data_IF_756390957385
#
_entry.id   IF_756390957385
#
_cell.length_a   1.000
_cell.length_b   1.000
_cell.length_c   1.000
_cell.angle_alpha   90.00
_cell.angle_beta   90.00
_cell.angle_gamma   90.00
#
_symmetry.space_group_name_H-M   'P 1'
#
loop_
_entity.id
_entity.type
_entity.pdbx_description
1 polymer ?
#
# COMPACT_ATOMS: atom_id res chain seq x y z
N UNK A 1 -10.36 25.12 -88.60
CA UNK A 1 -9.66 26.33 -88.63
C UNK A 1 -9.86 26.71 -86.72
N UNK A 2 -8.98 27.62 -86.29
CA UNK A 2 -8.43 27.52 -84.86
C UNK A 2 -8.69 26.90 -83.68
N UNK A 3 -6.95 26.39 -83.49
CA UNK A 3 -7.07 25.59 -82.35
C UNK A 3 -5.59 25.67 -82.02
N UNK A 4 -4.81 26.27 -82.81
CA UNK A 4 -3.62 26.04 -82.28
C UNK A 4 -2.77 27.51 -81.43
N UNK A 5 -3.39 28.00 -80.83
CA UNK A 5 -2.45 29.11 -79.56
C UNK A 5 -2.54 28.55 -78.36
N UNK A 6 -2.95 27.86 -77.48
CA UNK A 6 -3.06 26.67 -76.44
C UNK A 6 -1.41 25.90 -76.11
N UNK A 7 -1.12 25.63 -77.23
CA UNK A 7 0.27 24.22 -77.08
C UNK A 7 1.60 24.96 -76.60
N UNK A 8 1.44 26.69 -77.33
CA UNK A 8 2.79 27.27 -76.68
C UNK A 8 2.98 28.16 -75.78
N UNK A 9 1.73 27.84 -74.81
CA UNK A 9 2.07 28.07 -73.57
C UNK A 9 2.65 27.62 -72.27
N UNK A 10 2.20 25.81 -72.56
CA UNK A 10 2.81 25.17 -71.47
C UNK A 10 4.16 24.34 -71.64
N UNK A 11 4.77 25.53 -72.83
CA UNK A 11 6.74 24.82 -72.71
C UNK A 11 7.54 25.88 -71.73
N UNK A 12 6.74 27.12 -71.32
CA UNK A 12 7.21 27.88 -70.43
C UNK A 12 7.59 28.21 -69.37
N UNK A 13 6.74 27.02 -68.57
CA UNK A 13 7.38 26.72 -67.19
C UNK A 13 8.25 25.65 -66.71
N UNK A 14 8.91 25.18 -67.20
CA UNK A 14 9.34 24.23 -66.72
C UNK A 14 11.14 24.35 -66.48
N UNK A 15 11.51 25.68 -66.69
CA UNK A 15 12.68 26.39 -66.64
C UNK A 15 13.01 27.12 -65.51
N UNK A 16 12.79 26.21 -63.97
CA UNK A 16 13.38 27.29 -62.97
C UNK A 16 13.90 25.97 -62.14
N UNK A 17 13.82 24.95 -61.79
CA UNK A 17 15.09 24.23 -60.46
C UNK A 17 15.97 24.55 -60.44
N UNK A 18 16.56 26.45 -60.52
CA UNK A 18 18.05 26.56 -59.51
C UNK A 18 17.78 26.09 -58.24
N UNK A 19 18.43 24.60 -57.90
CA UNK A 19 18.74 24.76 -56.61
C UNK A 19 19.84 25.49 -55.93
N UNK A 20 19.48 26.06 -55.84
CA UNK A 20 20.36 27.22 -54.88
C UNK A 20 20.62 26.57 -53.60
N UNK A 21 21.67 25.45 -53.46
CA UNK A 21 22.06 25.01 -52.17
C UNK A 21 22.81 26.34 -51.38
N UNK A 22 22.06 27.00 -50.37
CA UNK A 22 21.97 27.81 -49.35
C UNK A 22 22.96 26.90 -48.44
N UNK A 23 24.17 26.84 -48.89
CA UNK A 23 25.18 26.29 -47.78
C UNK A 23 25.65 27.69 -46.63
N UNK A 24 25.13 28.76 -46.53
CA UNK A 24 25.59 29.52 -45.73
C UNK A 24 25.45 28.86 -44.66
N UNK A 25 26.14 28.10 -43.94
CA UNK A 25 25.95 28.04 -42.49
C UNK A 25 26.64 26.52 -42.21
N UNK A 26 26.76 25.68 -43.14
CA UNK A 26 27.46 24.56 -43.02
C UNK A 26 28.57 24.24 -42.49
N UNK A 27 28.82 25.42 -42.59
CA UNK A 27 30.88 25.10 -41.86
C UNK A 27 31.08 26.02 -40.93
N UNK A 28 30.21 26.84 -40.10
CA UNK A 28 30.38 27.81 -39.07
C UNK A 28 30.42 27.16 -37.92
N UNK A 29 29.93 25.79 -37.50
CA UNK A 29 29.90 25.26 -36.09
C UNK A 29 30.06 23.56 -36.51
N UNK A 30 31.13 22.59 -36.53
CA UNK A 30 30.89 21.36 -36.92
C UNK A 30 30.95 21.21 -35.04
N UNK A 31 29.79 20.75 -34.78
CA UNK A 31 29.74 20.33 -33.62
C UNK A 31 29.73 18.82 -33.31
N UNK A 32 30.90 18.41 -33.67
CA UNK A 32 31.22 16.57 -33.28
C UNK A 32 30.02 16.11 -32.13
N UNK A 33 28.55 16.07 -32.12
CA UNK A 33 28.16 14.80 -30.87
C UNK A 33 28.42 13.75 -31.03
N UNK A 34 28.96 13.14 -29.74
CA UNK A 34 28.96 11.34 -29.76
C UNK A 34 27.88 11.03 -28.89
N UNK A 35 26.94 10.17 -29.07
CA UNK A 35 26.19 9.36 -27.97
C UNK A 35 27.10 8.36 -27.32
N UNK A 36 27.18 8.10 -25.68
CA UNK A 36 27.68 7.30 -24.62
C UNK A 36 26.83 6.87 -23.94
N UNK A 37 26.31 6.00 -23.41
CA UNK A 37 26.11 4.66 -22.59
C UNK A 37 26.47 4.85 -21.21
N UNK A 38 25.97 4.98 -20.13
CA UNK A 38 26.35 4.95 -18.77
C UNK A 38 25.81 3.68 -17.68
N UNK A 39 26.72 3.16 -17.72
CA UNK A 39 26.10 2.24 -17.06
C UNK A 39 26.47 1.61 -15.57
N UNK A 40 27.74 2.43 -15.21
CA UNK A 40 28.60 2.71 -13.96
C UNK A 40 28.03 3.78 -12.64
N UNK A 41 26.58 4.50 -12.77
CA UNK A 41 26.59 5.29 -11.86
C UNK A 41 26.52 4.74 -10.81
N UNK A 42 26.71 5.07 -9.76
CA UNK A 42 26.48 4.88 -7.95
C UNK A 42 25.07 5.04 -7.79
N UNK A 43 24.54 3.83 -7.63
CA UNK A 43 23.34 4.58 -6.43
C UNK A 43 23.33 3.90 -5.01
N UNK A 44 23.71 5.21 -4.64
CA UNK A 44 23.18 5.17 -3.25
C UNK A 44 21.64 4.98 -2.56
N UNK A 45 21.81 4.17 -1.60
CA UNK A 45 20.33 3.50 -0.96
C UNK A 45 20.39 3.89 0.35
N UNK A 46 19.75 3.79 1.01
CA UNK A 46 19.02 4.31 2.47
C UNK A 46 17.68 3.75 3.03
N UNK A 47 17.50 2.83 3.67
CA UNK A 47 16.46 2.20 4.66
C UNK A 47 15.37 3.60 5.32
N UNK A 48 14.68 4.08 5.66
CA UNK A 48 14.26 5.18 6.16
C UNK A 48 12.93 4.64 6.78
N UNK A 49 12.67 5.17 7.89
CA UNK A 49 11.11 5.11 8.38
C UNK A 49 10.29 6.08 8.22
N UNK A 50 9.17 6.03 7.90
CA UNK A 50 7.89 7.19 7.55
C UNK A 50 7.46 7.28 9.02
N UNK A 51 6.58 8.20 9.63
CA UNK A 51 5.68 8.57 10.74
C UNK A 51 4.41 7.64 9.81
N UNK A 52 3.68 6.76 11.35
CA UNK A 52 2.59 5.77 11.23
C UNK A 52 1.50 6.58 10.26
N UNK A 53 1.19 4.90 9.16
CA UNK A 53 0.44 5.19 8.51
C UNK A 53 -1.04 5.65 9.00
N UNK A 54 -1.97 5.86 8.37
CA UNK A 54 -3.37 6.32 8.67
C UNK A 54 -4.05 5.02 8.35
N UNK A 55 -5.04 4.26 9.51
CA UNK A 55 -5.44 2.92 8.80
C UNK A 55 -7.16 3.18 9.20
N UNK A 56 -7.44 4.29 9.81
CA UNK A 56 -8.97 4.64 9.39
C UNK A 56 -9.25 4.76 8.42
N UNK A 57 -10.78 4.76 7.98
CA UNK A 57 -11.62 5.05 6.96
C UNK A 57 -10.79 4.12 5.42
N UNK A 58 -10.31 3.14 6.01
CA UNK A 58 -10.01 1.96 4.92
C UNK A 58 -10.72 1.16 4.91
N UNK A 59 -11.01 0.27 3.47
CA UNK A 59 -12.27 -0.52 3.01
C UNK A 59 -11.91 -1.82 3.67
N UNK A 60 -11.38 -2.83 4.79
CA UNK A 60 -10.52 -3.20 4.85
C UNK A 60 -9.74 -3.25 6.58
N UNK A 61 -10.17 -4.12 7.23
CA UNK A 61 -9.50 -4.63 8.35
C UNK A 61 -8.64 -5.52 8.79
N UNK A 62 -7.23 -5.77 9.50
CA UNK A 62 -5.94 -6.93 9.33
C UNK A 62 -6.06 -7.28 10.45
N UNK A 63 -5.62 -8.92 10.89
CA UNK A 63 -5.77 -9.50 11.94
C UNK A 63 -4.66 -10.72 11.53
N UNK A 64 -4.03 -11.07 12.43
CA UNK A 64 -2.54 -12.34 12.33
C UNK A 64 -1.04 -12.05 12.58
N UNK A 65 -0.55 -12.54 12.70
CA UNK A 65 0.60 -12.66 12.93
C UNK A 65 1.72 -13.34 11.85
N UNK A 66 2.53 -12.79 11.81
CA UNK A 66 3.61 -13.02 10.47
C UNK A 66 4.95 -12.93 10.88
N UNK A 67 5.98 -13.72 10.38
CA UNK A 67 7.38 -13.19 10.72
C UNK A 67 8.07 -13.41 9.39
N UNK A 68 9.08 -12.62 9.15
CA UNK A 68 9.64 -12.60 7.97
C UNK A 68 11.26 -12.28 8.45
N UNK A 69 11.93 -13.07 7.96
CA UNK A 69 13.77 -13.05 8.36
C UNK A 69 14.40 -11.24 7.57
N UNK A 70 13.31 -10.69 7.08
CA UNK A 70 13.81 -9.66 6.56
C UNK A 70 13.44 -8.46 7.44
N UNK A 71 11.84 -9.06 7.64
CA UNK A 71 11.29 -7.61 8.13
C UNK A 71 11.11 -7.22 9.55
N UNK A 72 10.77 -8.66 10.26
CA UNK A 72 10.93 -8.83 11.70
C UNK A 72 9.79 -9.76 11.48
N UNK A 73 9.22 -9.65 13.02
CA UNK A 73 7.68 -10.23 13.43
C UNK A 73 6.62 -8.95 13.20
N UNK A 74 5.43 -8.98 12.63
CA UNK A 74 4.47 -8.14 12.31
C UNK A 74 3.35 -8.81 12.84
N UNK A 75 2.64 -8.03 13.63
CA UNK A 75 1.33 -8.18 13.77
C UNK A 75 0.34 -7.75 13.87
N UNK A 76 -0.62 -7.85 13.74
CA UNK A 76 -2.43 -7.46 13.12
C UNK A 76 -3.41 -6.97 14.35
N UNK A 77 -3.72 -6.42 14.71
CA UNK A 77 -4.85 -5.78 15.47
C UNK A 77 -6.18 -4.86 14.46
N UNK A 78 -6.93 -5.26 14.91
CA UNK A 78 -7.99 -4.47 14.70
C UNK A 78 -9.33 -4.13 15.39
N UNK A 79 -9.71 -2.72 15.57
CA UNK A 79 -10.40 -2.45 16.61
C UNK A 79 -11.54 -1.67 15.94
N UNK A 80 -12.99 -2.03 16.19
CA UNK A 80 -14.21 -1.11 15.69
C UNK A 80 -15.03 -1.76 17.26
N UNK A 81 -16.33 -0.81 16.91
CA UNK A 81 -17.75 -0.80 17.36
C UNK A 81 -18.30 -1.35 16.69
N UNK A 82 -19.76 -1.10 17.69
CA UNK A 82 -21.35 -1.54 16.59
C UNK A 82 -22.44 -0.71 16.93
N UNK A 83 -23.01 -0.48 15.54
CA UNK A 83 -24.02 0.67 15.75
C UNK A 83 -25.31 -0.16 17.21
N UNK A 84 -25.95 0.26 17.35
CA UNK A 84 -27.17 -0.59 18.06
C UNK A 84 -28.24 -0.87 17.38
N UNK A 85 -28.68 -2.24 17.68
CA UNK A 85 -29.99 -3.58 17.13
C UNK A 85 -30.61 -2.39 16.54
N UNK A 86 -31.11 -2.57 15.49
CA UNK A 86 -32.47 -1.91 14.81
C UNK A 86 -33.44 -3.10 14.93
N UNK A 87 -34.76 -3.13 15.70
CA UNK A 87 -35.10 -3.98 16.50
C UNK A 87 -36.53 -3.61 16.15
N UNK A 88 -37.99 -4.31 16.16
CA UNK A 88 -39.20 -4.27 15.72
C UNK A 88 -39.99 -4.16 17.48
N UNK A 89 -39.77 -2.95 18.09
CA UNK A 89 -40.35 -2.99 19.53
C UNK A 89 -41.68 -3.61 19.92
N UNK A 90 -42.39 -3.82 18.71
CA UNK A 90 -43.78 -4.15 19.11
C UNK A 90 -43.59 -6.08 19.13
N UNK A 91 -42.59 -6.39 18.81
CA UNK A 91 -42.26 -7.70 18.78
C UNK A 91 -41.62 -8.03 20.68
N UNK A 92 -40.95 -7.28 20.69
CA UNK A 92 -40.16 -7.55 22.01
C UNK A 92 -40.88 -6.85 23.46
N UNK A 93 -41.59 -5.62 22.84
CA UNK A 93 -42.57 -5.18 24.31
C UNK A 93 -43.22 -5.58 25.26
N UNK A 94 -43.90 -5.70 25.93
CA UNK A 94 -44.68 -6.44 27.22
C UNK A 94 -46.12 -6.62 26.65
N UNK A 95 -46.64 -5.72 25.62
CA UNK A 95 -47.98 -6.13 24.67
C UNK A 95 -47.49 -6.65 23.66
N UNK A 96 -46.59 -7.59 23.51
CA UNK A 96 -46.32 -8.52 22.31
C UNK A 96 -47.47 -9.88 22.29
N UNK A 97 -48.01 -10.04 21.13
CA UNK A 97 -48.52 -11.62 20.76
C UNK A 97 -47.92 -12.36 20.85
N UNK A 98 -46.46 -12.07 20.83
CA UNK A 98 -45.58 -13.51 20.73
C UNK A 98 -44.20 -13.54 21.79
N UNK A 99 -43.73 -14.55 21.88
CA UNK A 99 -42.78 -14.56 23.03
C UNK A 99 -41.88 -14.63 22.37
N UNK A 100 -40.73 -14.01 22.47
CA UNK A 100 -39.37 -14.36 21.86
C UNK A 100 -38.51 -14.99 22.68
N UNK A 101 -37.86 -15.84 21.79
CA UNK A 101 -36.88 -16.41 22.45
C UNK A 101 -34.81 -16.97 21.78
N UNK A 102 -34.59 -16.32 22.75
CA UNK A 102 -33.14 -16.30 21.91
C UNK A 102 -32.71 -17.68 21.60
N UNK A 103 -32.07 -17.67 20.49
CA UNK A 103 -31.15 -19.18 19.81
C UNK A 103 -29.94 -19.15 19.87
N UNK A 104 -28.91 -17.55 19.74
CA UNK A 104 -27.56 -17.70 19.06
C UNK A 104 -27.40 -16.32 19.00
N UNK A 105 -26.10 -16.28 19.09
CA UNK A 105 -25.39 -15.02 18.34
C UNK A 105 -23.52 -14.99 18.02
N UNK A 106 -23.47 -14.35 17.06
CA UNK A 106 -21.89 -14.28 16.22
C UNK A 106 -21.70 -13.21 15.71
N UNK A 107 -20.18 -13.17 15.53
CA UNK A 107 -19.71 -12.34 15.05
C UNK A 107 -19.45 -12.75 13.75
N UNK A 108 -20.01 -12.22 12.17
CA UNK A 108 -19.48 -12.54 11.36
C UNK A 108 -18.43 -11.90 10.34
N UNK A 109 -17.18 -11.90 10.13
CA UNK A 109 -16.00 -11.60 9.15
C UNK A 109 -16.57 -11.94 7.61
N UNK A 110 -16.48 -11.11 6.97
CA UNK A 110 -16.37 -11.39 5.61
C UNK A 110 -14.50 -11.08 4.98
N UNK A 111 -14.09 -12.24 4.43
CA UNK A 111 -12.75 -12.39 3.94
C UNK A 111 -12.43 -11.46 2.73
N UNK A 112 -11.42 -10.70 2.68
CA UNK A 112 -11.08 -9.81 1.44
C UNK A 112 -10.28 -10.23 1.12
N UNK A 113 -9.88 -9.81 -0.31
CA UNK A 113 -8.94 -10.58 -1.41
C UNK A 113 -7.26 -10.53 -0.87
N UNK A 114 -6.73 -9.81 -0.05
CA UNK A 114 -5.66 -9.61 0.64
C UNK A 114 -5.41 -10.96 2.04
N UNK A 115 -4.66 -11.64 1.49
CA UNK A 115 -3.88 -11.79 2.50
C UNK A 115 -1.74 -11.69 2.61
N UNK A 116 -1.23 -11.71 3.96
CA UNK A 116 0.25 -11.62 3.46
C UNK A 116 1.10 -12.70 4.56
N UNK A 117 1.14 -13.41 3.91
CA UNK A 117 2.39 -15.12 4.97
C UNK A 117 1.43 -16.15 4.34
N UNK A 118 2.06 -17.46 4.94
CA UNK A 118 1.64 -18.50 5.17
C UNK A 118 0.04 -18.86 5.45
N UNK A 119 -1.26 -18.61 4.32
CA UNK A 119 -2.53 -18.86 4.63
C UNK A 119 -3.26 -20.15 5.08
N UNK A 120 -1.85 -20.92 4.87
CA UNK A 120 -2.35 -23.00 4.90
C UNK A 120 -2.48 -23.00 6.29
N UNK A 121 -1.13 -22.17 7.70
CA UNK A 121 -1.06 -22.27 8.53
C UNK A 121 -2.57 -22.55 9.58
N UNK A 122 -2.32 -22.81 10.66
CA UNK A 122 -3.44 -22.72 11.74
C UNK A 122 -3.39 -21.46 12.49
N UNK A 123 -3.96 -20.50 12.57
CA UNK A 123 -3.79 -19.24 13.48
C UNK A 123 -5.19 -19.43 14.43
N UNK A 124 -4.29 -18.10 15.17
CA UNK A 124 -5.80 -18.03 16.42
C UNK A 124 -6.14 -16.32 16.48
N UNK A 125 -7.55 -16.48 16.43
CA UNK A 125 -8.91 -15.56 15.93
C UNK A 125 -8.91 -14.96 17.82
N UNK A 126 -8.52 -14.19 18.21
CA UNK A 126 -9.05 -13.81 19.31
C UNK A 126 -9.89 -13.04 19.54
N UNK A 127 -10.71 -12.56 20.14
CA UNK A 127 -11.97 -11.51 20.23
C UNK A 127 -11.81 -11.03 22.01
N UNK A 128 -11.52 -9.43 22.04
CA UNK A 128 -11.64 -9.29 23.63
C UNK A 128 -12.48 -7.78 23.68
N UNK A 129 -13.13 -7.63 24.72
CA UNK A 129 -13.80 -6.39 24.60
C UNK A 129 -13.22 -5.41 25.06
N UNK A 130 -13.54 -3.92 24.83
CA UNK A 130 -13.18 -2.67 24.34
C UNK A 130 -13.43 -2.53 25.91
N UNK A 131 -12.41 -2.22 26.97
CA UNK A 131 -12.16 -0.90 27.85
C UNK A 131 -12.49 0.05 28.02
N UNK A 132 -12.54 0.99 26.73
CA UNK A 132 -12.70 2.46 26.34
C UNK A 132 -13.10 2.34 25.08
N UNK A 133 -13.82 3.51 25.01
CA UNK A 133 -14.50 4.08 23.64
C UNK A 133 -13.03 4.23 22.55
N UNK A 134 -13.47 4.09 21.12
CA UNK A 134 -12.34 4.31 20.19
C UNK A 134 -12.67 6.34 20.05
N UNK A 135 -11.48 6.56 20.13
CA UNK A 135 -11.48 8.19 20.09
C UNK A 135 -10.67 8.34 19.27
N UNK A 136 -11.23 9.04 18.11
CA UNK A 136 -10.52 10.04 16.89
C UNK A 136 -9.64 10.72 17.34
N UNK A 137 -8.56 11.00 16.53
CA UNK A 137 -7.42 12.70 17.06
C UNK A 137 -8.26 13.89 16.57
N UNK A 138 -7.56 15.00 16.53
CA UNK A 138 -8.06 15.99 16.22
C UNK A 138 -8.28 16.63 14.79
N UNK A 139 -7.46 15.16 13.69
CA UNK A 139 -8.12 15.10 12.67
C UNK A 139 -9.12 14.11 11.87
N UNK A 140 -9.43 13.46 13.00
CA UNK A 140 -10.93 12.44 12.89
C UNK A 140 -9.98 11.08 12.08
N UNK A 141 -8.39 10.69 12.59
CA UNK A 141 -7.81 9.82 12.45
C UNK A 141 -7.47 8.80 13.40
N UNK A 142 -6.76 7.59 13.20
CA UNK A 142 -6.16 6.62 14.15
C UNK A 142 -5.34 6.00 13.06
N UNK A 143 -4.07 5.38 13.47
CA UNK A 143 -3.13 5.21 12.57
C UNK A 143 -2.34 3.76 13.22
N UNK A 144 -1.21 3.41 12.13
CA UNK A 144 -1.26 1.86 12.42
C UNK A 144 -0.62 1.11 13.77
N UNK A 145 -0.35 2.68 14.71
CA UNK A 145 0.57 2.84 16.04
C UNK A 145 -0.39 3.09 17.13
N UNK A 146 -1.72 3.58 16.74
CA UNK A 146 -2.99 3.64 17.53
C UNK A 146 -3.28 2.27 18.23
N UNK A 147 -3.57 2.29 19.56
CA UNK A 147 -4.16 1.38 20.28
C UNK A 147 -5.14 1.59 21.48
N UNK A 148 -6.12 1.01 21.51
CA UNK A 148 -7.10 0.83 22.68
C UNK A 148 -7.33 0.05 23.87
N UNK A 149 -6.92 0.33 24.84
CA UNK A 149 -7.54 -0.63 25.90
C UNK A 149 -8.14 -1.70 25.99
N UNK A 150 -8.00 -2.99 25.77
CA UNK A 150 -9.16 -4.36 25.70
C UNK A 150 -9.14 -4.74 27.60
N UNK A 151 -9.80 -6.00 27.53
CA UNK A 151 -9.87 -6.99 28.68
C UNK A 151 -8.92 -7.68 28.16
N UNK A 152 -8.05 -8.22 29.55
CA UNK A 152 -6.87 -9.26 29.16
C UNK A 152 -6.67 -10.28 29.15
N UNK A 153 -8.30 -10.83 29.35
CA UNK A 153 -8.69 -12.13 29.03
C UNK A 153 -9.41 -11.99 27.39
N UNK A 154 -8.98 -13.28 27.06
CA UNK A 154 -10.02 -13.16 25.39
C UNK A 154 -11.28 -13.40 25.88
N UNK A 155 -12.10 -12.97 25.17
CA UNK A 155 -13.87 -13.04 24.96
C UNK A 155 -14.02 -14.08 24.86
N UNK A 156 -13.24 -14.74 23.64
CA UNK A 156 -13.94 -16.10 22.33
C UNK A 156 -12.02 -16.17 21.81
N UNK A 157 -11.83 -17.14 21.95
CA UNK A 157 -10.60 -17.75 21.05
C UNK A 157 -11.23 -18.48 19.94
N UNK A 158 -11.00 -18.47 18.51
CA UNK A 158 -10.99 -19.10 17.63
C UNK A 158 -9.64 -19.96 16.69
N UNK A 159 -9.42 -21.34 16.32
CA UNK A 159 -8.95 -21.26 15.58
C UNK A 159 -9.51 -21.43 13.99
N UNK A 160 -8.48 -21.13 12.95
CA UNK A 160 -8.97 -20.92 11.84
C UNK A 160 -7.92 -20.86 10.70
N UNK A 161 -7.90 -21.70 9.54
CA UNK A 161 -6.51 -21.14 8.84
C UNK A 161 -7.49 -20.42 7.41
N UNK A 162 -7.03 -20.09 5.96
CA UNK A 162 -7.36 -19.41 4.91
C UNK A 162 -6.30 -20.29 4.06
N UNK A 163 -6.50 -21.88 3.51
CA UNK A 163 -6.28 -21.82 2.41
C UNK A 163 -6.94 -21.27 0.62
N UNK A 164 -5.90 -21.53 -0.01
CA UNK A 164 -6.06 -20.97 -1.19
C UNK A 164 -7.63 -21.09 -1.78
N UNK A 165 -8.25 -22.68 -1.61
CA UNK A 165 -9.52 -23.01 -2.15
C UNK A 165 -10.50 -22.28 -1.51
N UNK A 166 -10.64 -21.75 -1.04
CA UNK A 166 -11.83 -20.89 0.27
C UNK A 166 -11.54 -19.52 -0.20
N UNK A 167 -10.62 -18.93 -1.08
CA UNK A 167 -10.49 -17.66 -1.14
C UNK A 167 -11.80 -17.49 -2.29
N UNK A 168 -13.04 -17.47 -1.67
CA UNK A 168 -14.08 -16.75 -2.30
C UNK A 168 -14.59 -15.75 -1.40
N UNK A 169 -14.76 -14.75 -2.85
CA UNK A 169 -14.79 -13.97 -2.29
C UNK A 169 -16.05 -12.97 -1.30
N UNK A 170 -17.11 -14.50 -1.71
CA UNK A 170 -18.39 -14.59 -0.72
C UNK A 170 -18.26 -15.34 0.72
N UNK A 171 -17.03 -15.97 0.83
CA UNK A 171 -16.51 -16.70 2.06
C UNK A 171 -16.43 -15.61 3.40
N UNK A 172 -17.63 -16.10 4.39
CA UNK A 172 -17.57 -15.67 6.11
C UNK A 172 -16.99 -16.50 6.86
N UNK A 173 -16.32 -15.67 7.66
CA UNK A 173 -16.03 -16.53 9.25
C UNK A 173 -17.07 -16.31 10.00
N UNK A 174 -17.84 -16.83 10.24
CA UNK A 174 -18.49 -16.88 11.54
C UNK A 174 -18.16 -17.62 13.08
N UNK A 175 -18.22 -16.65 13.71
CA UNK A 175 -17.72 -16.76 15.07
C UNK A 175 -18.89 -16.73 15.98
N UNK A 176 -18.97 -18.09 17.16
CA UNK A 176 -19.96 -17.70 18.17
C UNK A 176 -19.22 -17.03 19.60
N UNK A 177 -20.52 -16.09 19.83
CA UNK A 177 -20.09 -15.43 20.84
C UNK A 177 -20.91 -15.87 22.28
N UNK A 178 -20.66 -15.78 23.49
CA UNK A 178 -21.02 -16.40 24.51
C UNK A 178 -22.59 -15.87 24.51
N UNK A 179 -23.63 -16.33 25.08
CA UNK A 179 -24.75 -16.79 25.16
C UNK A 179 -25.29 -15.51 25.83
N UNK A 180 -24.70 -15.32 26.72
CA UNK A 180 -24.67 -14.16 27.98
C UNK A 180 -25.21 -13.23 27.21
N UNK A 181 -24.38 -12.71 26.60
CA UNK A 181 -24.36 -11.33 25.69
C UNK A 181 -25.00 -11.60 24.80
N UNK A 182 -25.56 -12.26 24.27
CA UNK A 182 -27.36 -12.31 23.50
C UNK A 182 -28.29 -12.52 23.98
N UNK A 183 -28.91 -13.15 25.21
CA UNK A 183 -29.35 -13.02 26.42
C UNK A 183 -29.42 -11.68 27.03
N UNK A 184 -28.55 -10.93 27.65
CA UNK A 184 -28.87 -10.14 27.58
C UNK A 184 -29.18 -8.49 27.00
N UNK A 185 -28.86 -8.75 25.57
CA UNK A 185 -29.39 -7.98 24.96
C UNK A 185 -30.89 -7.79 24.16
N UNK A 186 -31.31 -9.25 24.11
CA UNK A 186 -33.08 -9.70 24.13
C UNK A 186 -33.55 -9.27 25.37
N UNK A 187 -32.94 -9.17 26.76
CA UNK A 187 -33.47 -8.71 27.65
C UNK A 187 -33.59 -6.81 28.11
N UNK A 188 -32.71 -6.78 27.74
CA UNK A 188 -32.25 -5.20 26.84
C UNK A 188 -33.62 -4.58 25.93
N UNK A 189 -33.90 -5.09 24.52
CA UNK A 189 -35.07 -4.68 24.34
C UNK A 189 -36.29 -5.38 24.61
N UNK A 190 -36.46 -6.09 24.95
CA UNK A 190 -37.93 -6.59 25.99
C UNK A 190 -37.98 -5.12 26.95
N UNK A 191 -37.21 -5.24 27.41
CA UNK A 191 -37.41 -3.81 28.42
C UNK A 191 -37.18 -2.72 27.87
N UNK A 192 -37.45 -2.38 26.29
CA UNK A 192 -37.19 -1.26 25.81
C UNK A 192 -36.04 0.04 26.02
N UNK A 193 -34.69 -0.58 26.55
CA UNK A 193 -34.11 0.23 27.60
C UNK A 193 -33.64 0.96 26.75
N UNK A 194 -33.16 1.94 27.53
CA UNK A 194 -32.51 3.38 26.97
C UNK A 194 -30.90 3.27 26.36
N UNK A 195 -30.54 2.32 26.83
CA UNK A 195 -29.27 1.63 26.02
C UNK A 195 -28.72 1.66 24.82
N UNK A 196 -30.18 1.13 24.25
CA UNK A 196 -30.01 0.55 22.94
C UNK A 196 -31.07 2.00 21.95
N UNK A 197 -31.05 2.79 22.08
CA UNK A 197 -31.93 4.14 21.52
C UNK A 197 -30.91 4.90 20.72
N UNK A 198 -29.90 5.26 21.01
CA UNK A 198 -28.80 5.69 20.44
C UNK A 198 -27.28 5.28 20.16
N UNK A 199 -26.60 5.32 19.51
CA UNK A 199 -25.28 5.49 19.66
C UNK A 199 -24.32 5.25 20.64
N UNK A 200 -24.56 6.48 21.10
CA UNK A 200 -23.92 6.74 22.83
C UNK A 200 -24.41 5.98 23.59
N UNK A 201 -25.48 5.79 23.08
CA UNK A 201 -26.11 4.80 24.80
C UNK A 201 -25.55 3.98 24.67
N UNK A 202 -25.30 3.13 23.50
CA UNK A 202 -25.23 1.79 23.38
C UNK A 202 -23.79 1.63 23.42
N UNK A 203 -22.26 2.57 22.83
CA UNK A 203 -21.25 2.65 23.15
C UNK A 203 -21.03 2.78 25.16
N UNK A 204 -21.90 3.24 26.07
CA UNK A 204 -21.76 3.24 27.22
C UNK A 204 -22.12 1.56 27.52
N UNK A 205 -22.48 0.56 26.96
CA UNK A 205 -22.98 -0.54 27.39
C UNK A 205 -21.81 -1.85 26.49
N UNK A 206 -21.99 -1.66 25.50
CA UNK A 206 -20.86 -2.44 24.08
C UNK A 206 -19.93 -1.23 23.49
N UNK A 207 -18.66 -0.98 24.33
CA UNK A 207 -17.60 0.15 23.65
C UNK A 207 -16.98 -0.62 22.21
N UNK A 208 -16.98 -1.58 21.96
CA UNK A 208 -16.60 -2.51 20.65
C UNK A 208 -15.40 -3.68 21.20
N UNK A 209 -15.08 -4.18 20.43
CA UNK A 209 -14.12 -5.36 20.37
C UNK A 209 -12.55 -4.77 20.19
N UNK A 210 -11.88 -6.00 19.94
CA UNK A 210 -10.29 -5.76 19.32
C UNK A 210 -10.48 -7.34 19.06
N UNK A 211 -9.94 -7.33 17.77
CA UNK A 211 -8.76 -8.92 17.53
C UNK A 211 -7.93 -8.83 17.18
N UNK A 212 -7.57 -10.27 17.54
CA UNK A 212 -5.92 -10.36 17.86
C UNK A 212 -5.37 -11.69 17.24
N UNK A 213 -4.11 -12.14 17.32
CA UNK A 213 -4.04 -13.24 16.94
C UNK A 213 -3.22 -13.60 18.23
N UNK A 214 -3.11 -15.49 17.96
CA UNK A 214 -2.34 -16.23 19.27
C UNK A 214 -1.16 -15.38 19.40
N UNK A 215 -0.47 -15.31 20.65
CA UNK A 215 0.82 -15.09 21.11
C UNK A 215 1.87 -15.73 20.27
N UNK A 216 1.30 -17.05 20.10
CA UNK A 216 2.15 -18.45 19.30
C UNK A 216 2.52 -18.30 17.95
N UNK A 217 1.31 -17.25 17.20
CA UNK A 217 1.38 -17.41 15.81
C UNK A 217 2.36 -17.07 14.90
N UNK A 218 2.48 -17.60 13.97
CA UNK A 218 3.26 -17.12 13.00
C UNK A 218 2.31 -18.05 11.96
N UNK A 219 1.69 -17.29 10.77
CA UNK A 219 1.05 -17.90 9.44
C UNK A 219 1.21 -16.80 8.70
N UNK A 220 -0.12 -16.02 8.62
CA UNK A 220 -0.51 -15.29 7.91
C UNK A 220 -1.35 -13.57 8.96
N UNK A 221 -0.84 -12.51 7.86
CA UNK A 221 -1.66 -11.31 8.22
C UNK A 221 -2.76 -11.93 7.08
N UNK A 222 -4.29 -11.34 7.92
CA UNK A 222 -5.49 -11.77 6.87
C UNK A 222 -6.04 -10.15 6.29
N UNK A 223 -6.54 -9.89 5.52
CA UNK A 223 -7.88 -8.76 5.68
C UNK A 223 -9.15 -9.48 5.33
N UNK A 224 -10.24 -8.47 6.36
CA UNK A 224 -11.81 -8.78 6.11
C UNK A 224 -11.97 -7.47 5.74
N UNK A 225 -13.16 -7.78 4.57
CA UNK A 225 -13.87 -6.48 4.66
C UNK A 225 -14.78 -5.40 5.39
N UNK A 226 -14.53 -4.03 5.51
CA UNK A 226 -14.75 -3.13 6.18
C UNK A 226 -15.74 -2.01 5.11
N UNK A 227 -17.45 -2.75 5.66
CA UNK A 227 -17.93 -1.92 5.09
C UNK A 227 -19.47 -2.08 5.79
N UNK A 228 -20.34 -1.10 5.48
CA UNK A 228 -21.66 -1.33 5.93
C UNK A 228 -22.59 -2.47 6.14
N UNK A 229 -22.16 -3.97 5.69
CA UNK A 229 -22.31 -5.02 5.39
C UNK A 229 -21.54 -5.96 6.64
N UNK A 230 -20.43 -5.59 6.61
CA UNK A 230 -19.15 -6.32 7.29
C UNK A 230 -18.04 -5.44 7.92
N UNK A 231 -17.38 -5.83 9.60
CA UNK A 231 -17.83 -6.86 10.14
C UNK A 231 -19.61 -6.77 10.73
N UNK A 232 -20.07 -7.70 11.14
CA UNK A 232 -21.58 -7.93 12.02
C UNK A 232 -21.31 -8.50 12.85
N UNK A 233 -22.22 -8.14 14.33
CA UNK A 233 -22.80 -9.16 15.35
C UNK A 233 -24.32 -9.43 14.77
N UNK A 234 -24.53 -10.79 14.61
CA UNK A 234 -25.82 -11.22 14.41
C UNK A 234 -26.39 -11.96 15.39
N UNK A 235 -27.34 -11.42 15.78
CA UNK A 235 -28.44 -12.27 16.83
C UNK A 235 -29.25 -13.00 16.06
N UNK A 236 -29.69 -14.64 16.64
CA UNK A 236 -30.83 -15.09 15.68
C UNK A 236 -32.12 -15.32 17.03
N UNK A 237 -32.82 -15.21 17.09
CA UNK A 237 -34.14 -15.30 17.94
C UNK A 237 -35.16 -15.94 17.16
N UNK A 238 -36.25 -16.57 17.94
CA UNK A 238 -37.41 -17.61 17.73
C UNK A 238 -38.35 -16.73 18.05
N UNK A 239 -39.55 -16.44 17.40
CA UNK A 239 -40.75 -15.94 17.98
C UNK A 239 -41.81 -17.21 17.98
N UNK A 240 -42.34 -17.12 18.70
CA UNK A 240 -43.34 -18.22 18.88
C UNK A 240 -44.75 -17.47 19.62
N UNK A 241 -45.41 -17.52 18.17
CA UNK A 241 -46.93 -16.69 18.50
C UNK A 241 -48.01 -17.85 18.46
N UNK A 242 -49.23 -17.13 18.79
CA UNK A 242 -50.51 -18.49 18.94
C UNK A 242 -50.45 -19.73 17.80
N UNK A 243 -50.35 -19.46 16.61
CA UNK A 243 -50.73 -20.28 15.26
C UNK A 243 -49.05 -20.30 14.75
N UNK A 244 -47.89 -19.30 15.03
CA UNK A 244 -47.21 -19.76 13.96
C UNK A 244 -45.65 -19.78 15.06
N UNK A 245 -44.81 -20.41 14.31
CA UNK A 245 -42.89 -19.56 14.98
C UNK A 245 -42.10 -19.69 14.00
N UNK A 246 -41.67 -18.37 13.96
CA UNK A 246 -40.81 -18.20 12.89
C UNK A 246 -39.43 -17.91 13.56
N UNK A 247 -38.25 -18.46 12.93
CA UNK A 247 -37.02 -17.89 12.72
C UNK A 247 -36.48 -16.41 12.22
N UNK A 248 -35.86 -15.68 13.12
CA UNK A 248 -36.14 -14.52 12.86
C UNK A 248 -34.27 -13.87 13.65
N UNK A 249 -33.71 -12.92 12.67
CA UNK A 249 -32.41 -12.19 12.94
C UNK A 249 -32.10 -10.63 12.94
N UNK A 250 -31.66 -10.43 13.62
CA UNK A 250 -31.41 -8.89 13.68
C UNK A 250 -29.50 -8.89 13.98
N UNK A 251 -28.98 -8.02 12.72
CA UNK A 251 -27.70 -7.50 12.68
C UNK A 251 -27.57 -6.20 13.36
N UNK A 252 -26.31 -6.10 14.12
CA UNK A 252 -25.55 -4.66 14.36
C UNK A 252 -24.51 -5.11 13.65
N UNK A 253 -24.56 -3.90 12.72
CA UNK A 253 -23.48 -3.15 12.02
C UNK A 253 -22.24 -2.73 12.30
N UNK A 254 -21.65 -2.58 11.90
CA UNK A 254 -19.97 -2.17 12.54
C UNK A 254 -20.02 -0.68 12.12
N UNK A 255 -19.54 0.38 13.05
CA UNK A 255 -19.26 1.73 12.90
C UNK A 255 -17.88 2.04 11.74
N UNK A 256 -17.53 2.22 10.86
CA UNK A 256 -16.89 1.97 9.91
C UNK A 256 -16.08 3.26 9.73
N UNK A 257 -16.53 4.38 10.09
CA UNK A 257 -15.93 5.87 10.86
C UNK A 257 -15.00 5.48 12.39
N UNK A 258 -14.81 4.68 12.76
CA UNK A 258 -14.17 4.55 13.72
C UNK A 258 -13.12 3.10 13.58
N UNK A 259 -13.66 2.20 12.64
CA UNK A 259 -12.36 1.02 12.68
C UNK A 259 -11.18 1.27 12.25
N UNK A 260 -10.48 1.12 12.93
CA UNK A 260 -8.94 0.94 12.50
C UNK A 260 -8.18 -0.11 12.59
N UNK A 261 -6.77 -0.36 12.39
CA UNK A 261 -5.99 -1.28 12.43
C UNK A 261 -4.75 -0.69 13.28
N UNK A 262 -4.21 -1.59 13.98
CA UNK A 262 -2.49 -1.58 14.44
C UNK A 262 -1.89 -2.43 13.87
N UNK A 263 -0.91 -1.75 13.43
CA UNK A 263 0.40 -2.85 12.78
C UNK A 263 1.48 -2.71 13.76
N UNK A 264 1.92 -3.69 14.44
CA UNK A 264 2.97 -3.71 15.45
C UNK A 264 4.18 -4.33 14.78
N UNK A 265 5.24 -4.20 14.91
CA UNK A 265 6.33 -4.38 14.46
C UNK A 265 7.54 -5.04 15.31
N UNK A 266 8.05 -5.89 15.45
CA UNK A 266 9.58 -6.65 16.22
C UNK A 266 10.46 -6.70 15.00
N UNK A 267 11.42 -5.88 15.14
CA UNK A 267 12.77 -5.76 14.17
C UNK A 267 13.99 -6.29 14.99
N UNK A 268 13.82 -6.38 16.28
CA UNK A 268 15.03 -6.87 17.01
C UNK A 268 16.07 -8.25 16.61
N UNK A 269 15.55 -9.00 15.88
CA UNK A 269 16.50 -10.18 15.15
C UNK A 269 16.40 -9.55 14.08
N UNK A 270 16.16 -8.60 12.75
CA UNK A 270 17.29 -8.36 11.61
C UNK A 270 18.04 -7.47 11.72
N UNK A 271 18.47 -7.16 10.25
CA UNK A 271 18.86 -5.94 10.37
C UNK A 271 18.68 -4.39 10.27
N UNK A 272 17.03 -4.81 10.30
CA UNK A 272 16.99 -3.46 10.92
C UNK A 272 16.85 -2.95 12.61
N UNK A 273 17.15 -3.94 12.92
CA UNK A 273 17.15 -3.54 14.87
C UNK A 273 17.53 -2.47 15.01
N UNK A 274 18.37 -0.89 14.64
CA UNK A 274 18.53 -0.09 15.03
C UNK A 274 17.92 1.08 13.91
N UNK A 275 17.24 0.53 13.01
CA UNK A 275 16.20 1.42 12.52
C UNK A 275 15.18 2.10 13.37
N UNK A 276 15.42 3.65 13.19
CA UNK A 276 13.93 4.46 13.42
C UNK A 276 14.25 6.12 12.78
N UNK A 277 12.65 6.21 12.75
CA UNK A 277 12.63 7.68 12.63
C UNK A 277 14.01 8.51 11.87
N UNK A 278 14.08 8.98 13.75
CA UNK A 278 16.12 9.55 13.60
C UNK A 278 17.16 9.07 13.08
N UNK A 279 16.90 7.68 12.80
CA UNK A 279 18.24 7.24 12.90
C UNK A 279 17.95 5.89 11.48
N UNK A 280 18.04 6.58 10.11
CA UNK A 280 18.12 5.37 8.40
C UNK A 280 19.39 4.93 8.62
N UNK A 281 18.87 4.01 7.94
CA UNK A 281 20.20 2.84 7.53
C UNK A 281 20.28 2.83 5.94
N UNK A 282 22.05 3.18 6.08
CA UNK A 282 22.50 3.04 4.97
C UNK A 282 22.80 1.40 4.60
N UNK A 283 22.37 0.89 2.82
CA UNK A 283 22.72 -0.23 2.70
C UNK A 283 23.94 -0.94 2.92
N UNK A 284 25.05 -0.06 3.08
CA UNK A 284 26.11 -1.23 4.23
C UNK A 284 25.96 -1.87 5.41
N UNK A 285 25.09 -1.01 5.84
CA UNK A 285 24.65 -1.36 7.02
C UNK A 285 23.88 -2.53 7.55
N UNK A 286 23.17 -2.62 6.31
CA UNK A 286 21.99 -3.70 6.26
C UNK A 286 22.44 -4.31 5.24
N UNK A 287 24.04 -5.00 5.24
CA UNK A 287 24.40 -6.20 3.83
C UNK A 287 24.30 -5.78 2.40
N UNK A 288 24.13 -4.55 2.11
CA UNK A 288 23.81 -3.94 0.79
C UNK A 288 22.72 -4.24 0.77
N UNK A 289 21.75 -3.91 1.27
CA UNK A 289 20.14 -4.04 1.10
C UNK A 289 20.08 -2.92 1.53
N UNK A 290 18.21 -2.62 0.92
CA UNK A 290 16.90 -1.78 1.25
C UNK A 290 15.93 -2.50 1.42
N UNK A 291 14.97 -1.84 2.03
CA UNK A 291 13.70 -2.55 2.44
C UNK A 291 12.89 -1.13 2.25
N UNK A 292 11.28 -2.00 1.53
CA UNK A 292 10.31 -1.16 1.42
C UNK A 292 9.03 -1.82 1.96
N UNK A 293 8.01 -1.26 2.65
CA UNK A 293 6.77 -2.64 3.22
C UNK A 293 5.82 -1.52 3.31
N UNK A 294 4.48 -1.63 3.00
CA UNK A 294 3.41 -0.79 3.28
C UNK A 294 2.92 -0.87 5.26
N UNK A 295 2.02 -0.17 5.31
CA UNK A 295 1.61 -0.47 6.95
C UNK A 295 2.94 -0.24 7.54
N UNK A 296 3.91 -0.65 7.94
CA UNK A 296 4.73 -0.43 8.69
C UNK A 296 5.98 1.06 8.46
N UNK A 297 5.67 1.78 7.27
CA UNK A 297 6.25 2.99 6.80
C UNK A 297 7.79 3.08 6.66
N UNK A 298 7.84 2.07 6.12
CA UNK A 298 9.22 1.71 4.96
C UNK A 298 9.36 2.46 4.01
N UNK A 299 10.46 3.06 3.62
CA UNK A 299 10.63 3.32 2.60
C UNK A 299 11.94 3.47 2.21
N UNK A 300 12.57 3.34 0.79
CA UNK A 300 13.80 3.64 0.68
C UNK A 300 14.33 5.28 -0.23
N UNK A 301 15.19 5.81 0.22
CA UNK A 301 16.05 7.02 -0.12
C UNK A 301 17.06 6.65 -1.24
N UNK A 302 17.06 7.35 -2.41
CA UNK A 302 17.94 6.82 -3.52
C UNK A 302 19.19 8.69 -3.81
N UNK A 303 20.04 8.31 -3.93
CA UNK A 303 21.15 9.30 -4.06
C UNK A 303 21.92 8.76 -5.31
N UNK A 304 22.48 9.75 -6.08
CA UNK A 304 23.27 9.53 -7.43
C UNK A 304 24.66 10.03 -7.31
N UNK A 305 25.75 9.72 -6.30
CA UNK A 305 26.82 10.72 -5.60
C UNK A 305 27.74 11.11 -6.67
N UNK A 306 28.14 10.66 -7.76
CA UNK A 306 28.94 10.62 -8.57
C UNK A 306 28.19 10.90 -10.15
N UNK A 307 26.71 11.68 -10.46
CA UNK A 307 25.92 12.49 -11.29
C UNK A 307 26.81 13.15 -11.38
N UNK A 308 27.70 14.08 -11.19
CA UNK A 308 28.24 15.35 -11.69
C UNK A 308 29.74 14.69 -12.50
N UNK A 309 29.85 13.82 -12.22
CA UNK A 309 31.25 12.93 -13.08
C UNK A 309 30.84 13.16 -14.46
N UNK A 310 29.47 13.12 -14.91
CA UNK A 310 29.04 12.62 -16.19
C UNK A 310 29.79 13.97 -17.13
N UNK A 311 29.54 15.28 -16.25
CA UNK A 311 29.98 16.86 -16.87
C UNK A 311 31.41 16.89 -17.47
N UNK A 312 32.27 15.56 -17.07
CA UNK A 312 33.60 15.94 -17.01
C UNK A 312 33.68 15.37 -18.54
N UNK A 313 32.84 14.47 -18.96
CA UNK A 313 32.80 13.77 -20.35
C UNK A 313 33.10 14.69 -21.40
N UNK A 314 33.16 16.02 -21.46
CA UNK A 314 33.12 16.64 -22.61
C UNK A 314 32.94 18.42 -22.29
N UNK A 315 32.46 19.21 -23.30
CA UNK A 315 32.41 20.91 -22.81
C UNK A 315 30.70 20.79 -22.87
N UNK A 316 30.09 20.32 -23.38
CA UNK A 316 28.53 20.16 -23.53
C UNK A 316 27.94 18.36 -23.39
N UNK A 317 27.45 18.47 -22.14
CA UNK A 317 26.54 17.13 -22.09
C UNK A 317 25.53 17.19 -21.83
N UNK A 318 24.54 16.48 -22.68
CA UNK A 318 23.05 17.13 -22.43
C UNK A 318 22.73 14.98 -21.85
N UNK A 319 21.69 14.64 -21.29
CA UNK A 319 21.15 13.70 -20.94
C UNK A 319 19.88 13.29 -21.71
N UNK A 320 20.16 12.60 -22.77
CA UNK A 320 19.19 12.17 -23.45
C UNK A 320 18.10 10.97 -22.95
N UNK A 321 18.56 10.05 -22.15
CA UNK A 321 17.87 9.09 -21.71
C UNK A 321 18.25 8.72 -20.26
N UNK A 322 17.43 8.53 -19.30
CA UNK A 322 17.72 8.05 -18.28
C UNK A 322 16.53 7.07 -17.27
N UNK A 323 17.43 5.89 -17.15
CA UNK A 323 16.15 4.73 -16.45
C UNK A 323 16.78 4.20 -15.09
N UNK A 324 15.82 4.23 -13.93
CA UNK A 324 16.31 3.64 -13.15
C UNK A 324 15.97 2.31 -12.73
N UNK A 325 16.29 1.30 -12.79
CA UNK A 325 16.17 -0.01 -12.85
C UNK A 325 15.85 -0.80 -10.95
N UNK A 326 14.78 -0.72 -10.83
CA UNK A 326 15.00 -1.43 -9.02
C UNK A 326 14.36 -3.11 -9.41
N UNK A 327 15.42 -3.81 -8.99
CA UNK A 327 15.25 -5.57 -9.13
C UNK A 327 15.41 -6.15 -7.65
N UNK A 328 14.19 -6.72 -7.94
CA UNK A 328 14.17 -7.28 -6.15
C UNK A 328 14.84 -8.36 -5.62
N UNK A 329 15.59 -8.64 -4.79
CA UNK A 329 16.02 -9.49 -4.33
C UNK A 329 15.46 -10.84 -4.25
N UNK A 330 16.31 -12.05 -5.16
CA UNK A 330 15.99 -13.12 -5.42
C UNK A 330 15.67 -13.81 -3.58
N UNK A 331 14.74 -15.06 -3.93
CA UNK A 331 14.46 -15.35 -2.50
C UNK A 331 13.51 -14.75 -1.35
N UNK A 332 13.20 -13.16 -1.57
CA UNK A 332 12.71 -12.52 -0.17
C UNK A 332 11.17 -12.39 -0.87
N UNK A 333 10.68 -12.85 -1.68
CA UNK A 333 9.02 -13.06 -2.35
C UNK A 333 8.72 -14.29 -2.72
N UNK A 334 7.48 -14.27 -2.12
CA UNK A 334 7.13 -15.78 -3.03
C UNK A 334 5.23 -15.56 -3.43
N UNK A 335 4.76 -16.29 -3.55
CA UNK A 335 3.17 -16.72 -3.81
C UNK A 335 2.57 -16.08 -2.42
N UNK A 336 3.27 -16.40 -1.05
CA UNK A 336 2.12 -15.99 -0.21
C UNK A 336 2.73 -14.55 0.29
N UNK A 337 3.92 -14.02 -0.27
CA UNK A 337 4.69 -12.76 0.02
C UNK A 337 4.76 -12.28 -1.32
N UNK A 338 3.60 -11.90 -2.10
CA UNK A 338 3.90 -11.13 -3.22
C UNK A 338 4.28 -9.75 -3.12
N UNK A 339 5.49 -9.44 -4.38
CA UNK A 339 5.10 -7.98 -4.41
C UNK A 339 4.68 -7.34 -5.34
N UNK A 340 5.21 -5.88 -4.47
CA UNK A 340 4.00 -4.52 -4.68
C UNK A 340 3.90 -4.97 -6.54
N UNK A 341 2.40 -4.51 -7.27
CA UNK A 341 2.51 -4.72 -8.04
C UNK A 341 2.67 -3.01 -8.71
N UNK A 342 2.89 -2.14 -7.97
CA UNK A 342 3.09 -0.50 -8.38
C UNK A 342 4.39 -0.16 -7.23
N UNK A 343 5.34 0.50 -7.50
CA UNK A 343 6.02 1.56 -6.93
C UNK A 343 5.96 3.06 -6.98
N UNK A 344 5.88 3.84 -6.12
CA UNK A 344 5.73 5.47 -6.59
C UNK A 344 7.21 5.57 -6.05
N UNK A 345 7.91 6.88 -6.78
CA UNK A 345 8.60 7.42 -7.07
C UNK A 345 8.58 9.12 -6.82
N UNK A 346 9.01 9.99 -5.53
CA UNK A 346 8.91 10.46 -5.27
C UNK A 346 10.25 11.63 -5.31
N UNK A 347 10.51 13.08 -5.64
CA UNK A 347 11.63 13.82 -5.27
C UNK A 347 11.16 14.37 -3.99
N UNK A 348 12.62 14.32 -3.31
CA UNK A 348 12.75 15.03 -1.71
C UNK A 348 13.21 15.97 -1.71
N UNK A 349 13.04 17.58 -1.45
CA UNK A 349 13.52 18.71 -1.43
C UNK A 349 15.17 18.26 -0.39
N UNK A 350 15.77 19.75 -0.25
CA UNK A 350 16.31 19.76 1.33
C UNK A 350 16.16 19.42 2.62
N UNK A 351 14.57 19.86 2.41
CA UNK A 351 13.81 19.86 3.98
C UNK A 351 13.33 18.46 4.04
N UNK A 352 13.49 17.57 3.37
CA UNK A 352 13.13 15.75 3.18
C UNK A 352 11.64 16.04 2.86
N UNK A 353 10.97 17.00 2.66
CA UNK A 353 9.83 17.10 1.66
C UNK A 353 9.18 16.55 0.62
N UNK A 354 8.73 15.18 0.35
CA UNK A 354 8.17 14.75 -0.52
C UNK A 354 7.69 15.79 -1.68
N UNK A 355 8.27 16.08 -3.16
CA UNK A 355 7.58 16.68 -3.83
C UNK A 355 7.30 15.55 -5.24
N UNK A 356 6.40 15.78 -6.02
CA UNK A 356 5.96 15.28 -7.46
C UNK A 356 7.43 15.30 -8.07
N UNK A 357 7.65 14.00 -9.20
CA UNK A 357 8.94 14.57 -10.17
C UNK A 357 8.08 15.22 -11.11
N UNK A 358 8.49 16.22 -11.93
CA UNK A 358 8.20 17.00 -12.93
C UNK A 358 8.67 15.43 -14.28
N UNK A 359 7.52 15.81 -14.84
CA UNK A 359 7.42 14.66 -15.74
C UNK A 359 7.68 15.30 -17.31
N UNK A 360 6.98 16.25 -17.24
CA UNK A 360 7.67 17.98 -18.26
C UNK A 360 7.11 18.97 -17.96
N UNK A 361 7.74 19.96 -18.63
CA UNK A 361 7.36 21.10 -18.20
C UNK A 361 6.19 22.06 -17.86
N UNK A 362 4.62 21.12 -17.58
CA UNK A 362 3.55 21.18 -17.60
C UNK A 362 2.95 20.50 -16.68
N UNK A 363 3.35 19.33 -16.18
CA UNK A 363 2.90 18.25 -15.27
C UNK A 363 3.93 17.62 -14.79
N UNK A 364 3.29 18.16 -13.03
CA UNK A 364 3.75 17.07 -12.10
C UNK A 364 2.98 16.14 -11.50
N UNK A 365 3.90 14.61 -11.76
CA UNK A 365 3.15 13.90 -11.24
C UNK A 365 4.25 12.94 -10.49
N UNK A 366 3.37 12.00 -9.29
CA UNK A 366 4.22 11.06 -9.04
C UNK A 366 4.78 9.97 -9.99
N UNK A 367 5.79 9.62 -10.05
CA UNK A 367 6.31 8.60 -11.36
C UNK A 367 6.04 7.29 -10.64
N UNK A 368 5.56 6.32 -11.53
CA UNK A 368 4.92 4.61 -11.43
C UNK A 368 5.61 4.04 -12.10
N UNK A 369 6.10 3.47 -11.26
CA UNK A 369 6.83 1.86 -12.13
C UNK A 369 6.25 0.72 -11.73
N UNK A 370 5.80 0.00 -12.91
CA UNK A 370 4.31 -0.83 -12.91
C UNK A 370 5.77 -2.40 -12.62
N UNK A 371 5.62 -3.56 -12.04
CA UNK A 371 5.81 -4.69 -11.90
C UNK A 371 5.87 -5.48 -13.23
N UNK A 372 7.49 -5.53 -13.72
CA UNK A 372 7.47 -6.64 -14.43
C UNK A 372 8.15 -7.83 -14.37
N UNK A 373 7.06 -8.92 -13.80
CA UNK A 373 7.68 -10.34 -13.51
C UNK A 373 8.03 -11.52 -14.28
N UNK A 374 9.08 -11.91 -13.91
CA UNK A 374 9.29 -13.32 -14.75
C UNK A 374 8.76 -14.49 -13.96
N UNK A 375 7.47 -14.71 -13.97
CA UNK A 375 7.28 -15.76 -13.21
C UNK A 375 7.77 -17.58 -13.24
N UNK A 376 8.41 -17.19 -14.36
CA UNK A 376 8.91 -18.76 -14.76
C UNK A 376 10.23 -18.57 -13.96
N UNK A 377 11.20 -18.08 -14.20
CA UNK A 377 12.83 -18.15 -13.93
C UNK A 377 13.30 -17.02 -12.57
N UNK A 378 12.31 -16.16 -12.25
CA UNK A 378 12.53 -15.22 -11.61
C UNK A 378 13.98 -14.25 -11.85
N UNK A 379 14.16 -14.02 -13.22
CA UNK A 379 15.23 -13.90 -13.46
C UNK A 379 15.42 -12.26 -13.80
N UNK A 380 14.41 -11.74 -14.99
CA UNK A 380 13.97 -10.80 -15.22
C UNK A 380 12.87 -10.07 -14.51
N UNK A 381 12.29 -10.17 -13.22
CA UNK A 381 12.02 -9.52 -12.13
C UNK A 381 12.17 -7.90 -11.98
N UNK A 382 11.47 -6.84 -12.22
CA UNK A 382 12.11 -5.62 -12.02
C UNK A 382 10.84 -4.10 -12.27
N UNK A 383 11.16 -3.06 -11.49
CA UNK A 383 10.82 -2.43 -11.59
C UNK A 383 11.58 -1.20 -12.47
N UNK A 384 10.85 -0.15 -13.43
CA UNK A 384 11.58 0.94 -14.25
C UNK A 384 10.79 2.56 -14.35
N UNK A 385 11.66 2.86 -13.98
CA UNK A 385 11.30 4.33 -14.01
C UNK A 385 12.38 5.40 -14.68
N UNK A 386 11.67 6.12 -15.61
CA UNK A 386 12.32 7.70 -16.14
C UNK A 386 12.35 8.72 -15.53
N UNK A 387 13.73 8.71 -15.04
CA UNK A 387 14.60 9.65 -14.21
C UNK A 387 15.54 10.82 -14.88
N UNK A 388 15.25 10.89 -16.34
CA UNK A 388 15.68 11.92 -17.10
C UNK A 388 15.56 13.38 -16.78
N UNK A 389 14.37 13.16 -16.60
CA UNK A 389 14.05 15.25 -16.48
C UNK A 389 14.47 14.97 -14.93
N UNK A 390 14.43 14.71 -14.19
CA UNK A 390 15.39 14.26 -12.44
C UNK A 390 16.56 14.88 -12.81
N UNK A 391 16.99 14.40 -13.28
CA UNK A 391 18.70 14.15 -13.28
C UNK A 391 19.64 15.21 -14.50
N UNK A 392 18.66 15.38 -15.56
CA UNK A 392 18.69 17.05 -16.26
C UNK A 392 18.90 18.15 -15.35
N UNK A 393 17.70 18.52 -14.53
CA UNK A 393 17.14 19.03 -13.42
C UNK A 393 18.38 18.89 -12.10
N UNK A 394 18.73 18.25 -11.69
CA UNK A 394 20.16 18.02 -10.54
C UNK A 394 21.39 18.31 -11.50
N UNK A 395 21.90 18.21 -12.73
CA UNK A 395 23.19 18.64 -13.23
C UNK A 395 23.06 20.26 -13.79
N UNK A 396 21.74 20.87 -13.63
CA UNK A 396 21.53 22.00 -14.32
C UNK A 396 21.66 23.14 -12.91
N UNK A 397 21.53 22.45 -11.40
CA UNK A 397 21.90 22.96 -9.68
C UNK A 397 23.08 22.52 -9.29
N UNK A 398 23.84 22.66 -9.83
CA UNK A 398 25.27 22.27 -9.45
C UNK A 398 25.54 23.24 -8.94
N UNK A 399 25.75 22.68 -7.23
CA UNK A 399 26.71 23.48 -6.11
C UNK A 399 25.51 24.53 -5.79
N UNK A 400 24.26 24.17 -6.18
CA UNK A 400 23.16 24.86 -5.21
C UNK A 400 22.18 23.80 -4.34
N UNK A 401 22.04 22.90 -4.44
CA UNK A 401 21.27 22.04 -3.56
C UNK A 401 21.53 20.55 -4.39
N UNK A 402 21.47 19.48 -2.86
CA UNK A 402 21.24 18.06 -2.73
C UNK A 402 20.18 17.49 -2.57
N UNK A 403 19.31 16.98 -3.40
CA UNK A 403 18.08 16.12 -3.36
C UNK A 403 18.31 15.24 -3.57
N UNK A 404 17.36 14.39 -3.39
CA UNK A 404 17.36 12.89 -3.25
C UNK A 404 15.67 12.10 -3.53
N UNK A 405 16.05 11.45 -4.28
CA UNK A 405 14.39 10.62 -4.27
C UNK A 405 13.58 9.55 -3.32
N UNK A 406 12.78 9.20 -3.43
CA UNK A 406 11.95 8.49 -2.40
C UNK A 406 11.39 7.54 -3.43
N UNK A 407 11.53 5.94 -2.64
CA UNK A 407 10.76 4.90 -3.96
C UNK A 407 10.30 4.07 -2.31
N UNK A 408 8.91 4.18 -2.79
CA UNK A 408 7.86 3.67 -1.58
C UNK A 408 6.86 2.72 -2.38
N UNK A 409 5.58 2.01 -1.94
CA UNK A 409 4.71 1.52 -2.39
C UNK A 409 3.54 2.60 -3.13
N UNK A 410 2.98 2.65 -3.99
CA UNK A 410 1.85 3.74 -3.86
C UNK A 410 0.72 4.05 -3.36
N UNK A 411 0.16 4.75 -3.26
CA UNK A 411 -0.79 5.07 -2.65
C UNK A 411 -1.96 3.72 -2.24
N UNK A 412 -2.42 3.11 -3.46
CA UNK A 412 -2.97 2.35 -3.04
C UNK A 412 -2.99 0.88 -2.62
N UNK A 413 -1.63 0.88 -2.23
CA UNK A 413 -1.10 -0.21 -1.29
C UNK A 413 -0.25 0.04 0.06
N UNK A 414 0.57 1.66 -0.09
CA UNK A 414 0.77 1.87 0.63
C UNK A 414 0.64 1.63 2.43
N UNK A 415 -1.13 1.96 2.15
CA UNK A 415 -1.29 2.18 3.10
C UNK A 415 -2.69 0.45 3.74
N UNK A 416 -2.78 -0.17 2.75
CA UNK A 416 -3.62 -1.38 2.32
C UNK A 416 -3.28 -2.41 2.24
N UNK A 417 -1.86 -2.78 2.57
CA UNK A 417 -1.39 -4.15 2.08
C UNK A 417 0.25 -4.00 2.90
N UNK A 418 0.39 -4.97 3.01
CA UNK A 418 1.87 -5.56 4.07
C UNK A 418 2.92 -5.94 2.84
N UNK A 419 2.52 -5.90 1.66
CA UNK A 419 3.43 -5.65 0.35
C UNK A 419 4.44 -5.24 0.65
N UNK A 420 6.03 -5.97 0.47
CA UNK A 420 7.05 -5.79 0.54
C UNK A 420 8.32 -6.08 -0.33
N UNK A 421 9.18 -5.20 -0.32
CA UNK A 421 10.51 -5.43 -1.40
C UNK A 421 11.92 -5.38 -0.31
N UNK A 422 12.69 -6.03 -0.87
CA UNK A 422 14.18 -5.98 -0.48
C UNK A 422 14.31 -5.59 -1.87
N UNK A 423 15.60 -4.47 -2.05
CA UNK A 423 16.16 -4.15 -3.36
C UNK A 423 17.86 -4.35 -2.66
N UNK A 424 18.89 -4.77 -3.64
CA UNK A 424 20.50 -4.68 -3.31
C UNK A 424 20.82 -3.48 -4.00
N UNK A 425 21.83 -3.13 -3.24
CA UNK A 425 22.78 -1.90 -3.90
C UNK A 425 23.61 -2.70 -5.15
N UNK A 426 24.72 -1.11 -5.46
CA UNK A 426 25.94 -1.93 -6.13
C UNK A 426 26.69 -2.64 -6.21
N UNK A 427 27.08 -3.00 -4.86
CA UNK A 427 27.65 -3.70 -3.82
C UNK A 427 26.72 -5.06 -3.76
N UNK A 428 26.01 -5.29 -3.69
CA UNK A 428 24.94 -6.36 -3.26
C UNK A 428 25.40 -7.23 -4.59
N UNK A 429 26.05 -9.07 -3.43
CA UNK A 429 26.74 -9.49 -4.03
C UNK A 429 26.21 -10.57 -5.37
N UNK A 430 24.67 -10.45 -5.75
CA UNK A 430 24.25 -11.04 -6.83
C UNK A 430 23.73 -9.83 -7.99
N UNK A 431 24.45 -9.62 -8.82
CA UNK A 431 24.28 -8.77 -9.48
C UNK A 431 23.10 -8.19 -10.32
N UNK A 432 22.37 -9.27 -10.62
CA UNK A 432 21.21 -9.65 -10.86
C UNK A 432 20.37 -9.02 -10.17
N UNK A 433 20.12 -8.67 -8.83
CA UNK A 433 19.08 -8.33 -8.22
C UNK A 433 19.78 -6.58 -7.76
N UNK A 434 20.78 -6.13 -8.58
CA UNK A 434 21.42 -4.92 -7.87
C UNK A 434 20.51 -3.71 -8.93
N UNK A 435 20.25 -2.38 -7.85
CA UNK A 435 19.73 -1.52 -8.25
C UNK A 435 20.46 -0.63 -9.84
N UNK A 436 19.90 -0.19 -10.52
CA UNK A 436 20.86 -0.07 -11.75
C UNK A 436 20.54 1.33 -11.86
N UNK A 437 21.04 2.63 -12.73
CA UNK A 437 20.95 3.47 -13.36
C UNK A 437 21.20 3.50 -14.59
N UNK A 438 20.81 3.66 -15.74
CA UNK A 438 21.08 3.72 -16.98
C UNK A 438 20.82 4.57 -17.74
N UNK A 439 22.01 5.53 -18.12
CA UNK A 439 22.06 6.71 -18.91
C UNK A 439 22.17 6.74 -20.00
N UNK A 440 21.60 7.23 -21.15
CA UNK A 440 22.42 7.99 -22.68
C UNK A 440 22.57 8.95 -22.32
N UNK A 441 24.19 9.22 -22.82
CA UNK A 441 24.09 11.23 -23.05
C UNK A 441 24.48 11.09 -24.47
N UNK A 442 24.59 12.71 -24.92
CA UNK A 442 25.38 13.20 -26.01
C UNK A 442 26.45 14.15 -25.51
N UNK A 443 27.60 14.02 -25.65
CA UNK A 443 28.54 14.60 -25.47
C UNK A 443 29.33 15.61 -26.74
N UNK A 444 29.17 16.68 -26.56
CA UNK A 444 29.77 17.44 -27.72
C UNK A 444 30.67 18.38 -27.22
N UNK A 445 32.28 18.15 -27.85
CA UNK A 445 33.43 18.46 -27.93
C UNK A 445 33.82 19.99 -29.11
N UNK A 446 33.79 20.99 -28.23
CA UNK A 446 34.27 22.05 -29.01
C UNK A 446 35.82 21.97 -29.84
N UNK A 447 35.85 21.69 -30.90
CA UNK A 447 37.43 21.58 -31.62
C UNK A 447 38.51 22.54 -31.27
#
# INVERSE_FOLDING_TARGET
MKSLPCILLCVLFFGSCVSDDFSVGNNLVSVKGRSMLIEDCTVALETHLSDSSVTTGLSRIFEGKYTSADFGVITAHSYFNFNPPNYNTSEFGSNANVTVKFDSISLILRYDDFSYGDTTQMQTLNIYKLKQIIELDDKSQLYSTSSVPAEAEPWVSYQFNRPEEHWDNDSTLELRLPDEFGLELVTLMQTQSNLLETYENFLTYFKGIKLSPGINDNAAVNSFVLNDEYPIIRLHYTTIGAVTTEENKIDMTVNTSTAFSQIETDRSNTLLHSLSNSNPLTSVETDNKVYLQGLTGLYTKLNFPDLNEILKLGDQVIISSAILYAFPVSGTYNDFTPLPANLSLNYLNEEGKAIDIYIDSSTTSVQSGTLVEDKIYNRNTYYAFDVTSYLQYELGMIGMYKSSLQLFLDDTEKNNTLKSLVLGDSSFSTEENRVKLIIYVIVYDND
#
